data_IF_310645612150
#
_entry.id   IF_310645612150
#
_cell.length_a   1.000
_cell.length_b   1.000
_cell.length_c   1.000
_cell.angle_alpha   90.00
_cell.angle_beta   90.00
_cell.angle_gamma   90.00
#
_symmetry.space_group_name_H-M   'P 1'
#
loop_
_entity.id
_entity.type
_entity.pdbx_description
1 polymer ?
#
# COMPACT_ATOMS: atom_id res chain seq x y z
N UNK A 1 27.17 -22.73 -18.60
CA UNK A 1 27.86 -22.36 -17.34
C UNK A 1 27.97 -23.31 -16.43
N UNK A 2 29.14 -23.72 -16.09
CA UNK A 2 29.42 -25.28 -14.81
C UNK A 2 28.79 -25.21 -14.11
N UNK A 3 27.75 -25.90 -13.74
CA UNK A 3 27.39 -25.96 -11.97
C UNK A 3 28.31 -26.20 -10.76
N UNK A 4 29.35 -26.86 -11.48
CA UNK A 4 30.50 -27.06 -10.12
C UNK A 4 30.96 -25.46 -10.01
N UNK A 5 31.17 -24.60 -10.75
CA UNK A 5 32.32 -23.38 -10.66
C UNK A 5 31.16 -22.80 -10.14
N UNK A 6 29.36 -22.44 -10.58
CA UNK A 6 29.02 -22.05 -10.12
C UNK A 6 28.71 -22.34 -8.48
N UNK A 7 29.06 -23.38 -7.87
CA UNK A 7 28.45 -24.22 -6.41
C UNK A 7 29.94 -23.70 -5.88
N UNK A 8 31.25 -23.50 -6.39
CA UNK A 8 32.11 -23.23 -5.85
C UNK A 8 32.15 -21.91 -5.26
N UNK A 9 32.28 -20.95 -6.33
CA UNK A 9 31.51 -19.46 -6.00
C UNK A 9 30.35 -19.03 -4.93
N UNK A 10 29.84 -19.75 -4.93
CA UNK A 10 28.48 -19.71 -3.76
C UNK A 10 29.47 -20.08 -2.61
N UNK A 11 29.87 -21.11 -2.25
CA UNK A 11 30.64 -21.31 -1.24
C UNK A 11 31.11 -20.50 -0.55
N UNK A 12 32.30 -19.50 -1.71
CA UNK A 12 33.55 -18.75 -1.71
C UNK A 12 33.20 -17.57 -1.42
N UNK A 13 32.35 -17.04 -2.14
CA UNK A 13 31.27 -15.79 -2.04
C UNK A 13 31.00 -14.97 -0.91
N UNK A 14 30.77 -13.82 -1.33
CA UNK A 14 30.03 -12.99 0.15
C UNK A 14 28.95 -12.92 -0.45
N UNK A 15 28.27 -13.09 -1.72
CA UNK A 15 26.49 -13.12 -1.73
C UNK A 15 25.98 -13.72 -0.90
N UNK A 16 26.44 -15.24 -0.60
CA UNK A 16 25.23 -15.95 0.59
C UNK A 16 24.87 -14.66 2.05
N UNK A 17 25.85 -14.02 2.31
CA UNK A 17 26.47 -13.22 3.50
C UNK A 17 25.35 -11.52 3.11
N UNK A 18 25.10 -11.57 1.84
CA UNK A 18 24.48 -10.52 1.48
C UNK A 18 23.21 -10.83 1.29
N UNK A 19 23.18 -11.96 0.72
CA UNK A 19 21.47 -12.45 1.26
C UNK A 19 20.93 -12.62 2.28
N UNK A 20 21.60 -13.09 3.32
CA UNK A 20 21.75 -13.73 4.54
C UNK A 20 21.32 -12.45 5.18
N UNK A 21 21.83 -11.31 4.83
CA UNK A 21 22.17 -9.51 5.71
C UNK A 21 20.41 -9.06 4.85
N UNK A 22 20.40 -9.50 3.75
CA UNK A 22 19.53 -8.10 3.19
C UNK A 22 17.58 -9.41 3.69
N UNK A 23 17.61 -10.74 4.02
CA UNK A 23 16.74 -11.39 4.25
C UNK A 23 16.48 -11.00 5.91
N UNK A 24 17.90 -11.01 6.74
CA UNK A 24 17.26 -10.57 8.35
C UNK A 24 16.88 -9.06 8.24
N UNK A 25 17.83 -8.24 7.55
CA UNK A 25 16.91 -7.17 7.81
C UNK A 25 15.58 -6.52 7.49
N UNK A 26 14.96 -7.22 6.20
CA UNK A 26 13.66 -7.64 5.84
C UNK A 26 13.11 -7.86 7.06
N UNK A 27 13.17 -9.26 7.51
CA UNK A 27 12.42 -9.99 8.12
C UNK A 27 11.80 -9.06 9.48
N UNK A 28 13.26 -8.19 9.95
CA UNK A 28 13.67 -7.46 11.02
C UNK A 28 12.06 -6.06 11.11
N UNK A 29 12.44 -5.61 10.07
CA UNK A 29 11.35 -4.37 9.46
C UNK A 29 9.99 -4.73 9.78
N UNK A 30 9.70 -5.95 8.60
CA UNK A 30 8.43 -6.75 8.71
C UNK A 30 7.88 -7.12 9.87
N UNK A 31 8.56 -7.87 11.14
CA UNK A 31 8.10 -8.28 12.11
C UNK A 31 8.52 -6.99 13.27
N UNK A 32 9.44 -6.09 13.12
CA UNK A 32 9.31 -5.16 14.66
C UNK A 32 8.86 -3.71 14.21
N UNK A 33 8.75 -3.32 12.79
CA UNK A 33 8.65 -2.07 12.75
C UNK A 33 7.10 -2.44 12.03
N UNK A 34 6.64 -2.90 10.92
CA UNK A 34 5.42 -2.98 10.53
C UNK A 34 4.55 -4.23 11.25
N UNK A 35 4.79 -5.01 12.31
CA UNK A 35 4.45 -5.28 13.43
C UNK A 35 3.17 -6.57 13.14
N UNK A 36 3.69 -8.16 12.94
CA UNK A 36 2.46 -9.11 12.03
C UNK A 36 1.65 -9.05 13.05
N UNK A 37 1.44 -8.39 14.64
CA UNK A 37 0.13 -8.57 15.47
C UNK A 37 -0.86 -7.32 15.04
N UNK A 38 -0.65 -6.59 14.40
CA UNK A 38 -1.46 -5.55 14.06
C UNK A 38 -2.72 -6.41 13.29
N UNK A 39 -4.07 -6.22 13.72
CA UNK A 39 -5.04 -6.32 12.98
C UNK A 39 -5.88 -5.13 12.00
N UNK A 40 -5.89 -5.30 11.11
CA UNK A 40 -6.43 -4.53 9.88
C UNK A 40 -6.37 -5.16 8.55
N UNK A 41 -7.25 -4.87 7.43
CA UNK A 41 -7.69 -5.23 6.40
C UNK A 41 -6.24 -4.97 5.14
N UNK A 42 -5.52 -3.58 5.39
CA UNK A 42 -4.79 -3.44 4.67
C UNK A 42 -3.14 -4.13 5.12
N UNK A 43 -3.16 -4.93 5.74
CA UNK A 43 -1.67 -5.51 6.68
C UNK A 43 -1.13 -6.17 5.81
N UNK A 44 0.29 -6.69 5.81
CA UNK A 44 0.82 -7.44 4.82
C UNK A 44 0.31 -8.80 5.31
N UNK A 45 -0.13 -9.45 6.47
CA UNK A 45 -0.50 -10.42 6.68
C UNK A 45 -1.59 -10.76 6.12
N UNK A 46 -2.63 -10.03 5.87
CA UNK A 46 -4.06 -10.34 5.72
C UNK A 46 -4.28 -10.73 4.34
N UNK A 47 -3.58 -10.43 3.11
CA UNK A 47 -3.50 -10.43 1.82
C UNK A 47 -2.34 -10.62 0.83
N UNK A 48 -2.48 -11.31 -0.17
CA UNK A 48 -1.65 -11.17 -1.46
C UNK A 48 -1.27 -10.56 -1.38
N UNK A 49 -1.39 -9.54 -2.13
CA UNK A 49 -1.29 -8.34 -2.71
C UNK A 49 -0.88 -7.00 -1.49
N UNK A 50 -1.10 -6.70 -0.31
CA UNK A 50 -0.68 -6.37 0.53
C UNK A 50 0.92 -6.44 1.23
N UNK A 51 0.89 -7.87 0.57
CA UNK A 51 2.47 -8.77 1.55
C UNK A 51 3.52 -8.29 0.54
N UNK A 52 2.90 -8.40 -1.11
CA UNK A 52 3.79 -8.24 -1.79
C UNK A 52 4.02 -6.45 -2.23
N UNK A 53 3.04 -5.72 -2.05
CA UNK A 53 3.21 -4.24 -1.97
C UNK A 53 4.13 -3.71 -0.72
N UNK A 54 3.91 -3.99 0.61
CA UNK A 54 4.90 -3.56 2.10
C UNK A 54 6.25 -4.19 1.61
N UNK A 55 6.50 -5.62 0.90
CA UNK A 55 8.17 -6.53 0.72
C UNK A 55 8.36 -5.72 -0.80
N UNK A 56 7.55 -4.72 -1.48
CA UNK A 56 8.14 -3.66 -2.51
C UNK A 56 8.59 -2.32 -1.29
N UNK A 57 7.78 -2.16 -0.62
CA UNK A 57 8.14 -0.57 0.36
C UNK A 57 8.98 -0.72 1.21
N UNK A 58 9.50 -1.88 1.54
CA UNK A 58 11.22 -2.46 2.41
C UNK A 58 12.06 -2.18 1.31
N UNK A 59 12.56 -1.82 0.28
CA UNK A 59 13.23 -1.90 -1.07
C UNK A 59 13.74 -0.39 -0.62
N UNK A 60 12.79 0.38 -0.27
CA UNK A 60 13.28 1.93 0.31
C UNK A 60 14.98 1.80 1.06
N UNK A 61 14.77 0.72 1.93
CA UNK A 61 16.02 0.63 2.45
C UNK A 61 17.23 -0.93 2.16
N UNK A 62 16.20 -1.79 1.81
CA UNK A 62 17.16 -2.50 1.12
C UNK A 62 17.99 -2.33 -0.31
N UNK A 63 17.33 -1.87 -1.29
CA UNK A 63 18.01 -1.23 -2.19
C UNK A 63 18.94 -0.84 -2.44
N UNK A 64 19.40 -0.05 -1.36
CA UNK A 64 20.84 0.73 -1.22
C UNK A 64 21.59 -0.50 -0.42
N UNK A 65 21.33 -1.01 0.14
CA UNK A 65 21.85 -1.88 1.15
C UNK A 65 22.42 -3.26 -0.01
N UNK A 66 21.40 -3.07 -0.90
CA UNK A 66 22.07 -4.38 -2.23
C UNK A 66 22.76 -3.76 -3.03
N UNK A 67 22.73 -2.73 -3.42
CA UNK A 67 23.72 -1.39 -4.27
C UNK A 67 25.31 -1.39 -3.54
N UNK A 68 25.10 -1.65 -2.14
CA UNK A 68 26.59 -1.60 -1.57
C UNK A 68 27.23 -2.74 -1.32
N UNK A 69 26.48 -3.78 -1.09
CA UNK A 69 27.02 -4.86 -1.16
C UNK A 69 27.56 -5.40 -2.36
N UNK A 70 26.92 -5.06 -3.55
CA UNK A 70 27.45 -5.34 -4.94
C UNK A 70 28.55 -4.60 -5.11
N UNK A 71 29.03 -2.96 -4.99
CA UNK A 71 30.07 -2.60 -4.81
C UNK A 71 30.89 -3.25 -4.20
N UNK A 72 30.24 -3.77 -2.74
CA UNK A 72 31.97 -4.53 -2.07
C UNK A 72 32.52 -5.57 -2.56
N UNK A 73 31.84 -6.77 -3.50
CA UNK A 73 31.90 -7.74 -4.20
C UNK A 73 32.33 -7.31 -5.59
N UNK A 74 32.26 -6.29 -6.07
CA UNK A 74 32.80 -5.34 -7.20
C UNK A 74 34.39 -5.22 -7.04
N UNK A 75 34.54 -4.57 -5.64
CA UNK A 75 35.79 -4.61 -5.33
C UNK A 75 37.37 -5.70 -4.71
N UNK A 76 36.53 -6.78 -4.90
CA UNK A 76 37.07 -7.84 -4.41
C UNK A 76 38.57 -7.88 -5.13
N UNK A 77 38.43 -8.07 -6.89
CA UNK A 77 39.87 -8.23 -7.04
C UNK A 77 40.56 -7.43 -7.02
N UNK A 78 40.29 -6.34 -6.85
CA UNK A 78 41.11 -5.15 -6.58
C UNK A 78 42.00 -4.79 -5.13
N UNK A 79 41.06 -5.37 -4.28
CA UNK A 79 41.58 -5.71 -2.85
C UNK A 79 42.68 -7.09 -2.94
N UNK A 80 42.20 -8.09 -3.34
CA UNK A 80 42.89 -8.89 -3.53
C UNK A 80 44.49 -8.61 -4.32
N UNK A 81 44.61 -7.63 -4.93
CA UNK A 81 45.57 -7.57 -5.80
C UNK A 81 45.86 -8.48 -7.16
N UNK A 82 44.64 -9.38 -7.81
CA UNK A 82 44.64 -10.07 -8.07
C UNK A 82 44.16 -9.82 -9.54
N UNK A 83 44.70 -8.70 -9.85
CA UNK A 83 43.39 -8.25 -11.68
C UNK A 83 44.82 -8.16 -12.61
N UNK A 84 45.96 -7.96 -12.16
CA UNK A 84 47.29 -8.37 -13.29
C UNK A 84 46.63 -9.91 -13.70
N UNK A 85 46.47 -11.04 -12.75
CA UNK A 85 46.51 -12.67 -13.01
C UNK A 85 45.43 -12.49 -13.87
N UNK A 86 44.11 -12.07 -13.65
CA UNK A 86 42.91 -12.56 -14.33
C UNK A 86 43.02 -11.74 -15.58
N UNK A 87 43.81 -10.84 -15.65
CA UNK A 87 43.72 -9.88 -16.89
C UNK A 87 44.42 -11.02 -18.24
N UNK A 88 45.79 -11.42 -17.62
CA UNK A 88 46.55 -12.86 -18.64
C UNK A 88 45.85 -14.22 -18.80
N UNK A 89 44.41 -14.60 -18.33
CA UNK A 89 43.75 -15.74 -18.43
C UNK A 89 43.35 -15.53 -19.54
N UNK A 90 42.97 -16.50 -20.61
CA UNK A 90 42.59 -16.61 -21.81
C UNK A 90 41.08 -16.46 -22.06
N UNK A 91 40.02 -16.39 -20.79
CA UNK A 91 38.73 -16.16 -20.56
C UNK A 91 38.41 -14.92 -20.93
N UNK A 92 37.43 -14.88 -22.05
CA UNK A 92 36.29 -13.48 -22.05
C UNK A 92 36.32 -12.51 -20.23
N UNK A 93 36.13 -11.67 -20.49
CA UNK A 93 35.64 -10.76 -19.53
C UNK A 93 34.05 -11.06 -18.84
N UNK A 94 33.84 -11.04 -19.90
CA UNK A 94 32.00 -11.44 -19.81
C UNK A 94 31.52 -12.81 -18.87
N UNK A 95 32.39 -13.58 -19.61
CA UNK A 95 31.75 -15.10 -18.71
C UNK A 95 32.57 -14.67 -16.99
N UNK A 96 33.39 -13.84 -16.59
CA UNK A 96 33.31 -13.80 -15.09
C UNK A 96 32.25 -12.76 -14.54
N UNK A 97 32.16 -11.86 -15.44
CA UNK A 97 31.19 -11.02 -14.90
C UNK A 97 29.64 -11.76 -14.70
N UNK A 98 29.46 -12.47 -15.47
CA UNK A 98 28.42 -13.67 -15.92
C UNK A 98 28.29 -14.12 -14.58
N UNK A 99 29.35 -14.80 -14.14
CA UNK A 99 29.42 -15.88 -12.97
C UNK A 99 29.13 -15.03 -11.80
N UNK A 100 29.72 -14.09 -11.49
CA UNK A 100 29.04 -13.08 -10.64
C UNK A 100 27.88 -12.34 -10.02
N UNK A 101 27.49 -11.76 -11.32
CA UNK A 101 25.98 -11.22 -11.42
C UNK A 101 25.35 -12.32 -11.33
N UNK A 102 25.40 -13.86 -11.80
CA UNK A 102 24.54 -14.94 -11.96
C UNK A 102 24.58 -15.82 -10.47
N UNK A 103 25.29 -15.74 -9.53
CA UNK A 103 25.38 -15.68 -7.94
C UNK A 103 25.33 -14.53 -7.18
N UNK A 104 25.24 -13.74 -7.39
CA UNK A 104 24.34 -12.40 -6.57
C UNK A 104 22.51 -12.15 -7.01
N UNK A 105 22.55 -12.45 -8.11
CA UNK A 105 21.28 -12.45 -8.95
C UNK A 105 20.57 -13.66 -7.76
N UNK A 106 21.33 -15.14 -7.88
CA UNK A 106 20.25 -16.33 -7.10
C UNK A 106 20.65 -16.13 -6.22
N UNK A 107 21.28 -15.20 -5.25
CA UNK A 107 21.67 -15.44 -3.70
C UNK A 107 20.42 -13.83 -3.33
N UNK A 108 20.45 -13.60 -4.12
CA UNK A 108 19.50 -11.99 -3.41
C UNK A 108 17.78 -12.90 -3.93
N UNK A 109 17.80 -13.07 -5.23
CA UNK A 109 16.22 -13.75 -5.78
C UNK A 109 16.06 -14.53 -4.60
N UNK A 110 16.49 -15.68 -3.83
CA UNK A 110 16.20 -16.80 -3.22
C UNK A 110 15.88 -15.89 -1.51
N UNK A 111 16.65 -14.94 -1.21
CA UNK A 111 16.64 -14.56 -0.17
C UNK A 111 14.94 -13.68 -0.09
N UNK A 112 14.80 -12.89 -1.49
CA UNK A 112 13.32 -12.60 -1.46
C UNK A 112 12.40 -13.45 -1.63
N UNK A 113 12.67 -14.35 -2.34
CA UNK A 113 11.88 -15.33 -3.01
C UNK A 113 11.37 -16.23 -0.89
N UNK A 114 12.17 -16.16 -0.34
CA UNK A 114 12.32 -16.83 0.92
C UNK A 114 11.55 -15.68 2.22
N UNK A 115 11.67 -14.76 1.98
CA UNK A 115 10.77 -13.28 2.28
C UNK A 115 9.26 -13.72 2.31
N UNK A 116 8.91 -13.86 1.16
CA UNK A 116 7.82 -13.73 0.20
C UNK A 116 7.03 -15.08 0.86
N UNK A 117 7.98 -16.24 0.89
CA UNK A 117 7.34 -17.53 1.68
C UNK A 117 7.15 -17.82 2.67
N UNK A 118 7.85 -16.62 3.59
CA UNK A 118 7.56 -16.39 5.41
C UNK A 118 6.54 -15.76 5.25
N UNK A 119 6.18 -14.66 4.31
CA UNK A 119 5.04 -13.72 4.48
C UNK A 119 3.64 -14.21 4.08
N UNK A 120 4.17 -15.37 3.14
CA UNK A 120 2.64 -15.96 2.64
C UNK A 120 2.04 -16.97 4.07
N UNK A 121 2.86 -17.89 4.83
CA UNK A 121 2.38 -18.42 5.62
C UNK A 121 1.45 -17.65 6.70
N UNK A 122 1.72 -16.52 7.44
CA UNK A 122 0.49 -15.71 7.38
C UNK A 122 -0.52 -15.22 6.76
N UNK A 123 0.06 -14.88 5.43
CA UNK A 123 -1.48 -14.81 4.34
C UNK A 123 -2.58 -16.09 4.59
N UNK A 124 -1.89 -17.49 4.61
CA UNK A 124 -2.56 -18.58 4.02
C UNK A 124 -3.38 -18.88 5.20
N UNK A 125 -3.06 -18.09 6.80
CA UNK A 125 -3.57 -18.49 7.99
C UNK A 125 -4.75 -17.68 7.80
N UNK A 126 -4.90 -15.96 7.25
CA UNK A 126 -5.57 -15.44 7.43
C UNK A 126 -6.57 -14.47 6.20
N UNK A 127 -6.74 -15.52 4.82
CA UNK A 127 -7.07 -15.25 3.73
C UNK A 127 -8.04 -16.28 2.98
N UNK A 128 -8.89 -16.37 2.61
CA UNK A 128 -9.47 -17.06 2.32
C UNK A 128 -10.03 -17.04 0.28
N UNK A 129 -9.17 -15.99 -0.05
CA UNK A 129 -8.98 -15.47 -1.05
C UNK A 129 -7.58 -15.74 -1.57
N UNK A 130 -7.29 -16.44 -2.56
CA UNK A 130 -6.29 -16.89 -3.27
C UNK A 130 -5.74 -16.21 -4.60
N UNK A 131 -4.67 -15.47 -5.29
CA UNK A 131 -4.68 -15.41 -6.59
C UNK A 131 -3.37 -14.87 -6.85
N UNK A 132 -3.15 -14.62 -8.49
CA UNK A 132 -1.47 -14.97 -8.39
C UNK A 132 -1.18 -13.43 -9.10
N UNK A 133 -2.53 -12.17 -8.76
CA UNK A 133 -1.88 -10.89 -9.25
C UNK A 133 -0.74 -9.92 -8.53
N UNK A 134 -0.45 -10.99 -7.51
CA UNK A 134 0.60 -10.22 -6.24
C UNK A 134 2.21 -10.93 -7.21
N UNK A 135 2.11 -11.99 -7.82
CA UNK A 135 3.27 -12.39 -8.70
C UNK A 135 3.94 -11.52 -8.87
N UNK A 136 3.72 -10.71 -10.13
CA UNK A 136 4.32 -9.49 -10.47
C UNK A 136 5.25 -8.55 -10.30
N UNK A 137 4.34 -8.07 -9.45
CA UNK A 137 4.76 -7.55 -7.83
C UNK A 137 5.72 -7.85 -7.02
N UNK A 138 6.06 -9.04 -6.90
CA UNK A 138 6.76 -9.48 -6.45
C UNK A 138 8.46 -10.06 -6.79
N UNK A 139 7.90 -10.50 -8.83
CA UNK A 139 9.25 -10.98 -9.45
C UNK A 139 9.58 -9.41 -9.83
N UNK A 140 9.30 -8.21 -9.63
CA UNK A 140 9.72 -6.84 -10.32
C UNK A 140 10.59 -6.74 -8.84
N UNK A 141 9.93 -6.95 -7.34
CA UNK A 141 10.52 -7.12 -6.15
C UNK A 141 12.08 -7.32 -6.52
N UNK A 142 11.88 -8.86 -6.60
CA UNK A 142 13.37 -9.78 -6.53
C UNK A 142 14.43 -8.86 -7.73
N UNK A 143 13.83 -8.60 -8.94
CA UNK A 143 14.71 -7.97 -10.02
C UNK A 143 14.95 -6.53 -9.23
N UNK A 144 14.54 -5.97 -8.72
CA UNK A 144 15.55 -4.55 -8.15
C UNK A 144 16.63 -4.91 -7.17
N UNK A 145 16.39 -5.46 -6.34
CA UNK A 145 17.76 -6.26 -5.62
C UNK A 145 18.79 -6.58 -6.83
N UNK A 146 18.82 -7.58 -7.52
CA UNK A 146 19.28 -7.89 -8.58
C UNK A 146 19.86 -6.93 -9.46
N UNK A 147 19.58 -6.07 -9.76
CA UNK A 147 19.81 -4.74 -10.52
C UNK A 147 20.17 -4.38 -9.88
N UNK A 148 20.23 -3.75 -8.37
CA UNK A 148 20.79 -2.95 -7.65
C UNK A 148 22.26 -3.55 -7.51
N UNK A 149 22.03 -4.54 -6.99
CA UNK A 149 23.62 -4.95 -6.54
C UNK A 149 24.74 -5.81 -7.84
N UNK A 150 23.93 -5.77 -9.11
CA UNK A 150 24.55 -5.75 -10.07
C UNK A 150 25.42 -4.32 -11.01
N UNK A 151 24.44 -3.12 -10.33
CA UNK A 151 24.68 -1.68 -10.66
C UNK A 151 25.90 -1.79 -9.71
N UNK A 152 25.67 -1.83 -8.87
CA UNK A 152 26.82 -1.76 -7.17
C UNK A 152 28.29 -2.39 -7.59
N UNK A 153 27.80 -3.73 -8.64
CA UNK A 153 29.61 -4.59 -8.82
C UNK A 153 30.32 -3.68 -9.73
N UNK A 154 29.14 -3.74 -10.60
CA UNK A 154 29.92 -2.68 -11.68
C UNK A 154 30.71 -1.06 -11.74
N UNK A 155 30.06 -0.73 -10.90
CA UNK A 155 30.34 0.80 -10.34
C UNK A 155 31.45 0.66 -9.38
N UNK A 156 31.69 -0.35 -8.81
CA UNK A 156 32.89 -0.95 -7.82
C UNK A 156 33.79 -0.83 -8.42
N UNK A 157 33.69 -1.85 -9.38
CA UNK A 157 34.40 -2.26 -10.21
C UNK A 157 35.42 -1.15 -11.03
N UNK A 158 34.55 -0.27 -11.58
CA UNK A 158 34.57 0.89 -12.54
C UNK A 158 35.65 2.26 -11.34
N UNK A 159 35.03 2.27 -10.29
CA UNK A 159 35.66 3.55 -9.22
C UNK A 159 36.40 2.39 -8.29
N UNK A 160 37.74 1.95 -7.95
CA UNK A 160 37.98 1.02 -7.17
C UNK A 160 38.28 1.81 -6.42
N UNK A 161 37.71 2.39 -4.98
CA UNK A 161 37.86 2.88 -4.11
C UNK A 161 37.15 2.66 -3.21
N UNK A 162 38.08 2.26 -1.57
CA UNK A 162 37.24 2.04 -0.13
C UNK A 162 36.01 2.54 0.35
N UNK A 163 35.61 3.51 0.04
CA UNK A 163 34.29 4.97 -0.17
C UNK A 163 33.49 4.72 -1.22
N UNK A 164 33.63 3.73 -1.86
CA UNK A 164 32.83 3.75 -3.53
C UNK A 164 31.44 2.95 -2.64
N UNK A 165 31.30 2.09 -2.08
CA UNK A 165 30.34 1.25 -1.39
C UNK A 165 29.86 2.14 -0.51
N UNK A 166 30.08 2.59 1.19
CA UNK A 166 29.43 3.44 1.33
C UNK A 166 28.46 4.56 0.58
N UNK A 167 29.20 4.99 -0.54
CA UNK A 167 28.96 6.38 -1.63
C UNK A 167 28.08 5.70 -2.02
N UNK A 168 28.26 4.55 -3.09
CA UNK A 168 27.08 4.14 -3.99
C UNK A 168 25.80 3.67 -2.88
N UNK A 169 25.51 3.19 -1.54
CA UNK A 169 24.90 2.82 -0.87
C UNK A 169 23.84 4.01 -0.26
N UNK A 170 24.34 5.10 0.03
CA UNK A 170 24.04 6.59 0.54
C UNK A 170 23.79 7.26 -1.06
N UNK A 171 24.38 7.32 -2.26
CA UNK A 171 23.30 7.76 -3.13
C UNK A 171 22.40 7.06 -3.80
N UNK A 172 22.55 5.63 -3.60
CA UNK A 172 20.90 5.02 -4.00
C UNK A 172 19.46 4.93 -2.67
N UNK A 173 20.28 5.63 -1.59
CA UNK A 173 19.34 5.54 -0.77
C UNK A 173 18.71 7.32 -0.83
N UNK A 174 19.31 8.25 -1.10
CA UNK A 174 19.26 9.63 -1.36
C UNK A 174 18.35 10.02 -2.99
N UNK A 175 18.77 8.79 -3.64
CA UNK A 175 18.00 8.68 -4.80
C UNK A 175 16.26 8.26 -4.71
N UNK A 176 16.41 7.20 -4.03
CA UNK A 176 15.17 6.59 -3.14
C UNK A 176 14.25 7.79 -2.56
N UNK A 177 14.80 8.46 -1.55
CA UNK A 177 14.46 9.45 -1.24
C UNK A 177 13.72 11.16 -1.69
N UNK A 178 14.57 11.10 -2.57
CA UNK A 178 13.85 12.23 -3.43
C UNK A 178 13.01 12.12 -4.14
N UNK A 179 13.01 10.87 -4.78
CA UNK A 179 12.06 10.47 -4.90
C UNK A 179 10.22 9.83 -4.81
N UNK A 180 10.35 9.71 -3.44
CA UNK A 180 9.28 9.95 -2.23
C UNK A 180 9.04 10.99 -1.77
N UNK A 181 9.77 12.36 -1.45
CA UNK A 181 9.75 13.24 -0.97
C UNK A 181 9.33 14.34 -1.70
N UNK A 182 10.09 14.92 -3.00
CA UNK A 182 10.62 15.75 -3.87
C UNK A 182 10.39 15.86 -5.20
N UNK A 183 11.33 14.91 -5.62
CA UNK A 183 11.12 14.81 -7.53
C UNK A 183 10.07 13.61 -7.80
N UNK A 184 9.19 13.57 -7.33
CA UNK A 184 8.61 12.23 -7.25
C UNK A 184 7.44 12.61 -7.22
N UNK A 185 7.61 14.27 -6.33
CA UNK A 185 5.81 14.66 -5.69
C UNK A 185 5.83 15.51 -6.63
N UNK A 186 4.44 16.00 -6.62
CA UNK A 186 3.69 16.70 -7.73
C UNK A 186 2.54 17.28 -6.74
N UNK A 187 2.75 18.70 -6.22
CA UNK A 187 1.70 19.44 -5.60
C UNK A 187 0.16 19.66 -6.25
N UNK A 188 -0.91 19.25 -5.73
CA UNK A 188 -2.52 19.30 -6.69
C UNK A 188 -3.00 19.59 -5.67
N UNK A 189 -4.28 20.71 -5.86
CA UNK A 189 -5.65 21.26 -5.15
C UNK A 189 -6.52 20.34 -5.10
N UNK A 190 -7.05 20.18 -4.21
CA UNK A 190 -8.53 19.46 -4.10
C UNK A 190 -9.90 20.55 -4.70
N UNK A 191 -10.61 20.10 -4.38
CA UNK A 191 -11.85 20.90 -5.20
C UNK A 191 -12.12 22.19 -4.09
N UNK A 192 -11.44 22.19 -3.29
CA UNK A 192 -11.46 22.93 -1.83
C UNK A 192 -10.42 23.76 -1.85
N UNK A 193 -9.31 23.70 -2.71
CA UNK A 193 -8.21 24.39 -2.40
C UNK A 193 -7.39 24.22 -1.52
N UNK A 194 -7.08 22.75 -1.15
CA UNK A 194 -6.60 22.31 0.00
C UNK A 194 -5.18 21.74 -0.64
N UNK A 195 -3.87 21.95 -0.64
CA UNK A 195 -3.01 21.40 -1.03
C UNK A 195 -2.57 19.76 -0.81
N UNK A 196 -2.60 19.17 -1.87
CA UNK A 196 -2.36 17.71 -1.45
C UNK A 196 -0.75 17.45 -2.16
N UNK A 197 0.18 16.31 -2.02
CA UNK A 197 1.63 15.79 -2.50
C UNK A 197 0.85 14.44 -3.13
N UNK A 198 0.80 14.24 -4.58
CA UNK A 198 0.60 12.63 -5.45
C UNK A 198 2.12 12.64 -5.70
N UNK A 199 2.09 11.21 -5.96
CA UNK A 199 3.27 10.69 -6.28
C UNK A 199 3.09 10.84 -8.23
N UNK A 200 4.23 11.42 -8.78
CA UNK A 200 4.59 11.32 -10.11
C UNK A 200 5.18 10.21 -10.73
N UNK A 201 4.89 10.21 -12.55
CA UNK A 201 5.66 9.31 -13.07
C UNK A 201 7.28 8.77 -12.51
N UNK A 202 7.82 10.06 -12.24
CA UNK A 202 9.04 9.79 -11.80
C UNK A 202 9.46 8.72 -10.47
N UNK A 203 8.58 8.65 -9.60
CA UNK A 203 8.60 8.18 -8.69
C UNK A 203 8.63 6.94 -9.09
N UNK A 204 8.49 6.56 -9.58
CA UNK A 204 8.52 5.10 -10.13
C UNK A 204 9.80 4.53 -10.96
N UNK A 205 10.41 5.64 -10.94
CA UNK A 205 11.99 5.17 -11.01
C UNK A 205 12.55 4.73 -9.75
N UNK A 206 12.24 4.85 -8.47
CA UNK A 206 12.47 4.17 -7.16
C UNK A 206 11.92 2.53 -7.39
N UNK A 207 12.44 1.93 -7.09
CA UNK A 207 12.19 0.08 -6.70
C UNK A 207 11.45 0.53 -5.82
N UNK A 208 11.12 0.92 -4.38
CA UNK A 208 10.30 0.92 -3.64
C UNK A 208 8.69 1.14 -4.09
N UNK A 209 8.21 0.72 -3.89
CA UNK A 209 6.72 0.86 -3.88
C UNK A 209 5.54 1.88 -2.40
N UNK A 210 5.00 3.31 -2.90
CA UNK A 210 4.75 3.48 -1.40
C UNK A 210 3.33 2.91 -1.42
N UNK A 211 3.00 2.60 0.27
CA UNK A 211 2.02 2.60 0.81
C UNK A 211 0.70 1.68 0.17
N UNK A 212 0.16 0.64 0.74
CA UNK A 212 -0.67 -0.22 0.34
C UNK A 212 -1.98 0.38 0.50
N UNK A 213 -2.31 1.26 -0.73
CA UNK A 213 -3.04 2.22 -0.10
C UNK A 213 -4.55 1.54 0.00
N UNK A 214 -5.24 0.11 -0.58
CA UNK A 214 -6.64 -0.71 -0.59
C UNK A 214 -6.07 -1.71 -0.39
N UNK A 215 -6.56 -2.82 0.35
CA UNK A 215 -7.27 -4.34 -0.54
C UNK A 215 -7.60 -4.49 -1.70
N UNK A 216 -7.88 -3.81 -2.42
CA UNK A 216 -8.97 -3.74 -3.59
C UNK A 216 -7.75 -3.46 -4.84
N UNK A 217 -6.82 -2.78 -4.31
CA UNK A 217 -6.05 -2.29 -5.29
C UNK A 217 -4.80 -2.61 -5.41
N UNK A 218 -4.31 -3.23 -6.80
CA UNK A 218 -2.75 -3.29 -7.65
C UNK A 218 -2.49 -2.20 -8.40
N UNK A 219 -1.16 -2.83 -8.85
CA UNK A 219 -0.33 -1.53 -9.50
C UNK A 219 -0.74 -2.37 -11.23
N UNK A 220 -0.52 -0.88 -11.72
CA UNK A 220 -1.38 -1.24 -13.03
C UNK A 220 0.04 -2.10 -13.87
N UNK A 221 -0.33 -2.77 -14.98
CA UNK A 221 0.40 -3.28 -16.04
C UNK A 221 1.73 -2.53 -16.57
N UNK A 222 1.12 -1.01 -16.87
CA UNK A 222 2.54 -0.32 -17.49
C UNK A 222 3.19 -0.09 -16.39
N UNK A 223 3.12 0.15 -14.90
CA UNK A 223 3.80 0.36 -14.06
C UNK A 223 5.33 -0.98 -13.88
N UNK A 224 4.22 -2.18 -13.90
CA UNK A 224 5.36 -3.58 -13.59
C UNK A 224 6.44 -3.56 -15.30
N UNK A 225 5.78 -3.14 -16.50
CA UNK A 225 6.64 -3.33 -17.64
C UNK A 225 7.77 -2.30 -17.90
N UNK A 226 7.21 -0.74 -17.47
CA UNK A 226 8.03 0.27 -17.25
C UNK A 226 9.18 0.31 -15.84
N UNK A 227 9.39 -0.49 -15.21
CA UNK A 227 9.79 -0.87 -13.73
C UNK A 227 10.79 -2.04 -14.51
N UNK A 228 10.47 -2.73 -14.96
CA UNK A 228 10.81 -4.04 -15.54
C UNK A 228 12.06 -3.46 -16.44
N UNK A 229 11.71 -2.91 -17.39
CA UNK A 229 12.93 -2.14 -18.48
C UNK A 229 13.58 -1.27 -17.74
N UNK A 230 13.52 -0.73 -16.69
CA UNK A 230 14.31 0.37 -16.29
C UNK A 230 15.38 -0.19 -15.51
N UNK A 231 15.25 -1.52 -14.56
CA UNK A 231 15.24 -2.18 -14.00
C UNK A 231 16.59 -3.22 -14.75
N UNK A 232 16.26 -3.86 -15.89
CA UNK A 232 16.81 -4.37 -17.09
C UNK A 232 18.01 -3.43 -17.41
N UNK A 233 17.50 -1.95 -18.08
CA UNK A 233 18.54 -1.16 -17.94
C UNK A 233 19.86 -0.91 -16.95
N UNK A 234 19.54 -0.69 -15.99
CA UNK A 234 20.40 -0.95 -14.82
C UNK A 234 21.05 -2.02 -14.41
N UNK A 235 20.52 -3.27 -15.09
CA UNK A 235 21.68 -4.15 -14.59
C UNK A 235 22.16 -4.71 -15.92
N UNK A 236 22.47 -3.97 -16.81
CA UNK A 236 22.71 -4.33 -18.08
C UNK A 236 24.10 -3.21 -18.23
N UNK A 237 23.97 -1.95 -17.53
CA UNK A 237 24.67 -1.16 -17.27
C UNK A 237 25.94 -1.85 -16.03
N UNK A 238 25.05 -2.25 -15.22
CA UNK A 238 25.75 -2.86 -14.59
C UNK A 238 26.59 -3.70 -14.53
N UNK A 239 26.28 -4.30 -15.42
CA UNK A 239 27.18 -6.21 -16.04
C UNK A 239 28.05 -5.51 -16.95
N UNK A 240 27.68 -4.58 -17.81
CA UNK A 240 28.76 -3.52 -18.93
C UNK A 240 29.77 -3.18 -18.15
N UNK A 241 29.70 -2.39 -17.25
CA UNK A 241 30.70 -2.21 -16.04
C UNK A 241 31.56 -2.94 -15.84
N UNK A 242 30.96 -3.93 -15.08
CA UNK A 242 31.58 -5.43 -14.96
C UNK A 242 32.48 -5.57 -15.37
N UNK A 243 31.97 -5.67 -17.08
CA UNK A 243 32.76 -6.48 -18.21
C UNK A 243 33.73 -5.81 -18.98
N UNK A 244 33.82 -4.05 -18.88
CA UNK A 244 34.57 -2.86 -19.14
C UNK A 244 35.81 -2.94 -18.66
N UNK A 245 36.83 -2.66 -19.87
CA UNK A 245 38.32 -2.85 -19.67
C UNK A 245 38.85 -1.66 -19.59
N UNK A 246 38.21 -0.88 -20.65
CA UNK A 246 38.72 0.79 -21.28
C UNK A 246 37.74 1.86 -21.03
N UNK A 247 38.12 2.81 -20.95
CA UNK A 247 37.44 4.05 -20.40
C UNK A 247 36.06 4.16 -21.79
N UNK A 248 36.39 3.94 -23.29
CA UNK A 248 35.31 3.67 -23.98
C UNK A 248 34.39 2.66 -23.73
N UNK A 249 34.70 1.35 -23.26
CA UNK A 249 33.88 0.89 -23.36
C UNK A 249 32.76 0.70 -21.83
N UNK A 250 33.23 1.36 -20.70
CA UNK A 250 32.31 1.99 -19.72
C UNK A 250 31.81 2.72 -20.23
N UNK A 251 31.92 4.01 -21.22
CA UNK A 251 31.13 4.66 -21.42
C UNK A 251 29.64 4.20 -22.21
N UNK A 252 30.27 3.67 -22.96
CA UNK A 252 29.08 2.49 -23.74
C UNK A 252 28.41 1.82 -22.72
N UNK A 253 28.45 1.04 -21.81
CA UNK A 253 28.23 1.23 -20.72
C UNK A 253 26.91 1.49 -20.05
N UNK A 254 26.66 2.71 -20.18
CA UNK A 254 26.01 3.73 -19.57
C UNK A 254 24.90 3.88 -20.56
N UNK A 255 24.94 3.47 -21.83
CA UNK A 255 23.96 3.29 -22.67
C UNK A 255 22.84 2.68 -22.65
N UNK A 256 22.46 1.34 -21.59
CA UNK A 256 21.41 0.57 -21.30
C UNK A 256 20.53 1.67 -20.15
N UNK A 257 21.29 2.15 -19.76
CA UNK A 257 20.88 2.94 -18.28
C UNK A 257 20.14 4.44 -18.88
N UNK A 258 20.47 4.79 -19.94
CA UNK A 258 19.82 5.92 -20.60
C UNK A 258 18.75 5.66 -21.31
N UNK A 259 19.00 4.66 -22.00
CA UNK A 259 17.87 4.04 -22.91
C UNK A 259 16.65 2.86 -22.21
N UNK A 260 17.11 2.95 -21.27
CA UNK A 260 16.26 2.11 -20.16
C UNK A 260 15.10 3.40 -19.37
N UNK A 261 16.19 4.23 -19.14
CA UNK A 261 15.42 5.73 -18.20
C UNK A 261 14.06 6.21 -19.06
N UNK A 262 14.79 6.16 -20.62
CA UNK A 262 13.86 7.03 -21.28
C UNK A 262 12.73 5.84 -21.60
N UNK A 263 12.71 5.06 -22.05
CA UNK A 263 11.73 4.05 -22.38
C UNK A 263 10.89 3.75 -21.55
N UNK A 264 11.28 3.77 -20.05
CA UNK A 264 10.52 3.57 -18.83
C UNK A 264 9.43 4.89 -18.57
N UNK A 265 10.20 6.08 -19.18
CA UNK A 265 9.45 7.15 -18.55
C UNK A 265 8.41 7.08 -19.84
N UNK A 266 8.76 6.67 -21.18
CA UNK A 266 7.43 6.79 -22.03
C UNK A 266 6.22 5.31 -21.76
N UNK A 267 6.42 4.94 -20.49
CA UNK A 267 5.20 3.87 -20.78
C UNK A 267 4.83 4.05 -19.04
N UNK A 268 5.67 4.18 -18.35
CA UNK A 268 4.82 4.88 -16.63
C UNK A 268 3.86 5.81 -17.05
N UNK A 269 2.92 5.75 -16.15
CA UNK A 269 1.67 6.32 -16.71
C UNK A 269 2.14 7.86 -15.97
N UNK A 270 2.03 8.70 -16.88
CA UNK A 270 1.90 10.16 -16.85
C UNK A 270 0.67 10.71 -15.47
N UNK A 271 -0.39 10.33 -15.53
CA UNK A 271 -1.17 10.31 -14.41
C UNK A 271 -0.93 9.44 -13.02
N UNK A 272 -0.96 10.21 -11.68
CA UNK A 272 -0.86 9.39 -10.42
C UNK A 272 -2.21 8.12 -10.65
N UNK A 273 -3.04 8.34 -10.69
CA UNK A 273 -4.46 8.06 -10.71
C UNK A 273 -4.72 6.81 -11.19
N UNK A 274 -3.26 6.25 -12.39
CA UNK A 274 -3.37 5.61 -13.30
C UNK A 274 -2.22 4.35 -12.82
N UNK A 275 -1.60 4.67 -11.97
CA UNK A 275 -0.78 4.12 -11.30
C UNK A 275 -1.59 2.49 -10.87
N UNK A 276 -2.62 2.54 -9.99
CA UNK A 276 -3.11 1.74 -8.98
C UNK A 276 -4.59 1.18 -9.92
N UNK A 277 -4.76 0.24 -10.37
CA UNK A 277 -6.19 -0.06 -10.74
C UNK A 277 -6.90 -0.93 -9.68
N UNK A 278 -8.07 -1.07 -9.84
CA UNK A 278 -8.97 -2.07 -8.98
C UNK A 278 -8.72 -3.24 -9.56
N UNK A 279 -8.72 -4.33 -8.88
CA UNK A 279 -8.49 -5.97 -8.69
C UNK A 279 -9.85 -5.96 -9.16
N UNK A 280 -10.71 -6.01 -9.82
CA UNK A 280 -12.08 -6.26 -10.25
C UNK A 280 -12.59 -7.85 -9.83
N UNK A 281 -11.52 -9.13 -9.85
CA UNK A 281 -11.63 -10.03 -9.26
C UNK A 281 -11.56 -10.07 -7.54
N UNK A 282 -11.12 -9.09 -7.26
CA UNK A 282 -10.89 -9.26 -5.61
C UNK A 282 -12.35 -8.48 -5.12
N UNK A 283 -12.61 -7.31 -5.79
CA UNK A 283 -14.07 -6.51 -5.94
C UNK A 283 -15.33 -7.09 -6.29
N UNK A 284 -14.88 -8.56 -6.88
CA UNK A 284 -16.42 -9.36 -6.57
C UNK A 284 -17.02 -9.61 -5.60
N UNK A 285 -18.53 -8.82 -5.99
CA UNK A 285 -19.33 -8.91 -4.67
C UNK A 285 -19.98 -10.32 -4.18
N UNK A 286 -19.56 -10.48 -3.22
CA UNK A 286 -20.30 -11.99 -2.41
C UNK A 286 -21.31 -11.87 -1.67
N UNK A 287 -22.54 -12.32 -1.63
CA UNK A 287 -23.66 -11.92 -0.65
C UNK A 287 -24.51 -12.81 -0.49
N UNK A 288 -25.00 -12.30 1.12
CA UNK A 288 -26.20 -12.74 1.54
C UNK A 288 -27.40 -12.19 2.04
N UNK A 289 -28.18 -12.35 0.97
CA UNK A 289 -29.99 -11.45 0.81
C UNK A 289 -28.93 -10.23 0.22
N UNK A 290 -29.66 -8.74 1.72
CA UNK A 290 -28.87 -7.33 0.77
C UNK A 290 -27.69 -7.44 1.35
N UNK A 291 -26.79 -8.18 2.21
CA UNK A 291 -25.57 -7.87 2.80
C UNK A 291 -24.69 -8.78 1.73
N UNK A 292 -23.74 -7.45 1.45
CA UNK A 292 -22.78 -8.33 0.02
C UNK A 292 -21.32 -7.79 0.92
N UNK A 293 -20.66 -8.05 0.40
CA UNK A 293 -19.17 -8.00 0.64
C UNK A 293 -18.23 -8.13 -0.24
N UNK A 294 -16.72 -7.85 -0.56
CA UNK A 294 -16.20 -8.14 -1.56
C UNK A 294 -15.31 -9.62 -1.04
N UNK A 295 -15.37 -10.48 -2.08
CA UNK A 295 -14.36 -11.41 -2.30
C UNK A 295 -13.46 -11.63 -2.05
N UNK A 296 -12.87 -10.72 -1.63
CA UNK A 296 -11.18 -10.12 -0.60
C UNK A 296 -11.98 -10.94 0.90
N UNK A 297 -13.34 -10.46 1.34
CA UNK A 297 -13.49 -10.31 2.40
C UNK A 297 -14.93 -11.04 2.98
N UNK A 298 -15.09 -12.25 2.11
CA UNK A 298 -15.83 -13.39 1.95
C UNK A 298 -15.92 -13.86 3.05
N UNK A 299 -15.44 -14.30 4.09
CA UNK A 299 -14.95 -14.99 5.19
C UNK A 299 -16.10 -14.10 6.52
N UNK A 300 -15.79 -12.85 6.26
CA UNK A 300 -16.53 -12.26 7.02
C UNK A 300 -17.82 -11.65 6.68
N UNK A 301 -18.55 -12.35 5.74
CA UNK A 301 -19.72 -11.91 5.75
C UNK A 301 -20.67 -13.11 6.60
N UNK A 302 -20.49 -14.08 6.90
CA UNK A 302 -21.05 -15.03 7.91
C UNK A 302 -21.37 -13.97 9.08
N UNK A 303 -20.55 -13.25 9.64
CA UNK A 303 -20.61 -12.42 10.52
C UNK A 303 -21.00 -11.07 10.78
N UNK A 304 -21.19 -10.51 9.17
CA UNK A 304 -22.08 -9.68 8.81
C UNK A 304 -23.45 -9.61 8.66
N UNK A 305 -23.54 -10.70 8.04
CA UNK A 305 -24.76 -10.70 7.16
C UNK A 305 -26.50 -10.83 8.71
N UNK A 306 -26.05 -11.37 9.88
CA UNK A 306 -27.31 -10.92 10.38
C UNK A 306 -27.02 -9.70 11.39
N UNK A 307 -26.37 -8.97 11.72
CA UNK A 307 -26.20 -7.16 11.71
C UNK A 307 -26.45 -6.84 10.94
N UNK A 308 -26.02 -7.13 9.51
CA UNK A 308 -26.53 -6.20 8.08
C UNK A 308 -28.45 -6.58 8.60
N UNK A 309 -28.18 -7.39 8.16
CA UNK A 309 -29.97 -7.50 8.14
C UNK A 309 -31.07 -6.66 9.14
N UNK A 310 -30.28 -7.10 10.22
CA UNK A 310 -31.15 -6.08 11.53
C UNK A 310 -31.22 -4.60 11.46
N UNK A 311 -29.79 -4.11 10.78
CA UNK A 311 -29.70 -3.00 10.67
C UNK A 311 -30.62 -2.19 9.30
N UNK A 312 -30.30 -3.30 8.25
CA UNK A 312 -31.76 -2.67 7.18
C UNK A 312 -33.18 -2.70 7.90
N UNK A 313 -33.63 -4.00 8.89
CA UNK A 313 -34.84 -3.90 9.17
C UNK A 313 -35.06 -2.57 10.39
N UNK A 314 -34.71 -1.90 11.26
CA UNK A 314 -34.34 -1.01 12.00
C UNK A 314 -34.37 0.61 10.74
N UNK A 315 -33.55 0.45 9.73
CA UNK A 315 -33.72 1.74 9.06
C UNK A 315 -35.02 1.42 8.45
N UNK A 316 -35.34 0.42 7.83
CA UNK A 316 -36.70 0.69 7.52
C UNK A 316 -38.12 0.60 7.94
N UNK A 317 -37.95 0.54 9.40
CA UNK A 317 -38.88 0.77 10.48
C UNK A 317 -38.80 2.65 10.83
N UNK A 318 -37.38 2.67 10.82
CA UNK A 318 -37.65 4.70 11.26
C UNK A 318 -37.60 5.27 10.02
N UNK A 319 -37.19 5.25 8.87
CA UNK A 319 -37.51 5.62 7.38
C UNK A 319 -38.01 5.27 6.72
N UNK A 320 -39.20 4.59 6.69
CA UNK A 320 -40.14 3.92 5.31
C UNK A 320 -39.17 3.65 4.13
N UNK A 321 -39.62 4.16 3.46
CA UNK A 321 -39.69 4.04 2.07
C UNK A 321 -38.46 4.78 1.98
N UNK A 322 -37.69 5.47 2.63
CA UNK A 322 -36.22 6.54 2.44
C UNK A 322 -35.15 5.39 3.11
N UNK A 323 -35.60 4.46 3.42
CA UNK A 323 -34.44 3.36 3.93
C UNK A 323 -33.58 3.16 2.71
N UNK A 324 -32.28 2.40 3.80
CA UNK A 324 -31.41 1.86 2.18
C UNK A 324 -32.06 0.52 2.19
N UNK A 325 -31.81 -0.23 1.01
CA UNK A 325 -32.49 -1.48 0.62
C UNK A 325 -31.08 -2.59 0.58
N UNK A 326 -29.63 -2.15 0.54
CA UNK A 326 -28.74 -2.85 0.34
C UNK A 326 -27.19 -2.29 1.42
N UNK A 327 -26.43 -3.17 1.79
CA UNK A 327 -25.53 -3.08 2.82
C UNK A 327 -24.09 -3.75 1.74
N UNK A 328 -23.64 -2.58 0.69
CA UNK A 328 -22.04 -3.27 0.49
C UNK A 328 -20.85 -2.73 0.96
N UNK A 329 -19.40 -3.68 0.91
CA UNK A 329 -18.68 -2.72 0.96
C UNK A 329 -17.96 -1.70 0.09
N UNK A 330 -17.61 -0.84 0.39
CA UNK A 330 -16.69 0.46 -0.80
C UNK A 330 -15.61 -0.36 -1.01
N UNK A 331 -15.75 -0.06 -2.60
CA UNK A 331 -15.16 -0.72 -3.61
C UNK A 331 -14.29 0.33 -4.29
N UNK A 332 -14.42 1.87 -4.09
CA UNK A 332 -14.78 2.76 -4.53
C UNK A 332 -12.85 3.17 -4.35
N UNK A 333 -12.10 2.86 -5.36
CA UNK A 333 -10.96 3.71 -4.86
C UNK A 333 -10.56 5.26 -5.06
N UNK A 334 -10.80 5.87 -4.91
CA UNK A 334 -10.90 7.55 -4.42
C UNK A 334 -9.33 7.94 -4.17
N UNK A 335 -9.08 9.14 -5.50
CA UNK A 335 -7.89 9.77 -4.88
C UNK A 335 -7.82 10.58 -3.20
N UNK A 336 -6.28 10.93 -2.70
CA UNK A 336 -6.74 11.24 -2.02
C UNK A 336 -7.02 12.88 -1.78
N UNK A 337 -7.89 13.39 -0.64
CA UNK A 337 -8.23 14.59 -0.74
C UNK A 337 -9.88 14.93 -1.55
N UNK A 338 -10.21 13.66 -2.10
CA UNK A 338 -11.29 13.40 -2.65
C UNK A 338 -12.66 13.76 -1.85
N UNK A 339 -13.63 14.15 -2.06
CA UNK A 339 -14.97 14.12 -1.06
C UNK A 339 -15.64 12.87 -1.36
N UNK A 340 -15.89 11.96 -0.75
CA UNK A 340 -16.71 10.48 -0.96
C UNK A 340 -17.93 11.24 -1.40
N UNK A 341 -18.80 10.06 -2.20
CA UNK A 341 -19.89 10.25 -3.08
C UNK A 341 -20.62 8.87 -1.99
N UNK A 342 -22.07 9.08 -1.81
CA UNK A 342 -22.86 8.50 -0.84
C UNK A 342 -24.34 7.92 -1.63
N UNK A 343 -24.53 6.86 -1.58
CA UNK A 343 -26.14 6.31 -1.88
C UNK A 343 -26.73 6.46 -1.05
N UNK A 344 -28.04 7.16 -1.29
CA UNK A 344 -29.16 7.05 -0.13
C UNK A 344 -29.77 5.25 0.19
N UNK A 345 -29.66 4.37 -1.06
CA UNK A 345 -30.74 3.21 -1.02
C UNK A 345 -29.28 2.25 -0.85
N UNK A 346 -27.91 2.55 -0.90
CA UNK A 346 -27.25 1.45 -0.51
C UNK A 346 -26.37 1.76 0.59
N UNK A 347 -25.87 1.21 2.06
CA UNK A 347 -25.10 1.39 2.93
C UNK A 347 -23.77 1.04 2.79
N UNK A 348 -22.99 1.94 2.27
CA UNK A 348 -21.43 1.70 1.80
C UNK A 348 -20.40 1.51 3.03
N UNK A 349 -19.87 0.22 3.44
CA UNK A 349 -18.75 0.67 4.62
C UNK A 349 -17.52 0.34 3.86
N UNK A 350 -16.39 0.31 5.10
CA UNK A 350 -15.66 -0.81 5.03
C UNK A 350 -14.79 -1.29 6.19
N UNK A 351 -14.11 -2.36 5.78
CA UNK A 351 -13.45 -2.81 7.10
C UNK A 351 -12.87 -2.47 7.94
N UNK A 352 -11.67 -1.30 7.23
CA UNK A 352 -10.98 -0.92 7.92
C UNK A 352 -11.31 0.57 8.73
N UNK A 353 -12.73 1.11 8.67
CA UNK A 353 -13.19 2.03 9.10
C UNK A 353 -12.93 1.81 10.84
N UNK A 354 -12.48 3.07 11.73
CA UNK A 354 -12.51 2.06 12.84
C UNK A 354 -13.63 1.82 13.63
N UNK A 355 -15.27 2.02 13.43
CA UNK A 355 -16.56 2.05 13.92
C UNK A 355 -16.76 0.52 13.66
N UNK A 356 -16.59 -0.05 12.56
CA UNK A 356 -16.74 -1.22 12.00
C UNK A 356 -15.48 -2.10 12.32
N UNK A 357 -14.29 -1.73 12.28
CA UNK A 357 -13.56 -2.95 12.71
C UNK A 357 -13.74 -3.40 13.98
N UNK A 358 -14.11 -2.27 15.27
CA UNK A 358 -13.46 -2.71 16.37
C UNK A 358 -15.73 -3.00 16.70
N UNK A 359 -16.27 -3.22 16.13
CA UNK A 359 -17.28 -3.98 16.09
C UNK A 359 -17.66 -5.45 16.20
N UNK A 360 -18.55 -6.16 17.08
CA UNK A 360 -19.15 -7.10 16.88
C UNK A 360 -20.55 -7.46 17.20
N UNK A 361 -21.90 -8.60 17.15
CA UNK A 361 -22.43 -8.50 17.08
C UNK A 361 -23.58 -7.33 17.16
N UNK A 362 -24.36 -7.09 18.13
CA UNK A 362 -24.82 -6.02 18.33
C UNK A 362 -24.82 -4.19 17.67
N UNK A 363 -23.34 -4.48 18.61
CA UNK A 363 -22.25 -3.31 18.14
C UNK A 363 -22.44 -2.54 16.46
N UNK A 364 -22.00 -3.63 15.66
CA UNK A 364 -21.81 -4.05 14.36
C UNK A 364 -23.43 -3.23 13.82
N UNK A 365 -24.61 -4.00 13.86
CA UNK A 365 -25.66 -3.37 14.20
C UNK A 365 -25.82 -1.53 14.29
N UNK A 366 -25.40 -1.42 15.49
CA UNK A 366 -25.05 0.20 15.47
C UNK A 366 -24.45 0.99 14.33
N UNK A 367 -23.45 0.54 13.92
CA UNK A 367 -22.29 0.90 13.52
C UNK A 367 -22.75 1.13 12.26
N UNK A 368 -23.53 -0.32 11.50
CA UNK A 368 -24.13 -0.30 10.16
C UNK A 368 -25.58 0.70 9.74
N UNK A 369 -26.28 0.96 11.26
CA UNK A 369 -27.24 2.07 11.79
C UNK A 369 -26.13 3.72 11.11
N UNK A 370 -25.28 3.48 12.07
CA UNK A 370 -24.85 5.26 11.91
C UNK A 370 -23.97 5.39 10.73
N UNK A 371 -23.82 4.47 10.11
CA UNK A 371 -22.98 4.66 8.55
C UNK A 371 -24.57 4.96 7.44
N UNK A 372 -25.57 3.97 7.96
CA UNK A 372 -26.89 4.03 6.72
C UNK A 372 -27.60 5.69 7.16
N UNK A 373 -26.94 6.32 8.37
CA UNK A 373 -28.25 7.40 8.78
C UNK A 373 -27.07 8.92 8.41
N UNK A 374 -25.52 8.57 8.51
CA UNK A 374 -24.50 9.72 8.26
C UNK A 374 -23.25 9.23 8.05
N UNK A 375 -23.52 8.96 6.27
CA UNK A 375 -21.57 8.41 6.03
C UNK A 375 -20.76 9.46 6.47
N UNK A 376 -19.77 9.67 6.17
CA UNK A 376 -18.75 9.93 6.53
C UNK A 376 -18.55 10.97 5.48
N UNK A 377 -18.20 12.47 5.74
CA UNK A 377 -17.76 13.53 4.92
C UNK A 377 -16.41 13.83 4.94
N UNK A 378 -15.34 13.11 5.85
CA UNK A 378 -14.22 13.59 5.83
C UNK A 378 -13.46 12.79 4.58
N UNK A 379 -12.85 14.00 3.29
CA UNK A 379 -11.65 13.60 2.26
C UNK A 379 -11.04 12.59 2.52
N UNK A 380 -10.89 11.50 1.65
CA UNK A 380 -9.74 10.67 1.49
C UNK A 380 -8.44 10.67 1.79
N UNK A 381 -8.05 9.59 2.96
CA UNK A 381 -6.70 10.56 3.61
C UNK A 381 -6.55 11.45 4.69
N UNK A 382 -7.87 12.18 4.97
CA UNK A 382 -8.04 12.41 6.18
C UNK A 382 -8.48 11.78 7.39
N UNK A 383 -8.09 12.53 8.71
CA UNK A 383 -8.15 12.07 9.93
C UNK A 383 -8.98 13.12 10.65
N UNK A 384 -10.28 12.98 10.68
CA UNK A 384 -10.67 14.40 11.54
C UNK A 384 -11.98 13.93 12.61
N UNK A 385 -11.89 14.18 13.93
CA UNK A 385 -13.31 13.88 14.76
C UNK A 385 -13.81 14.88 14.32
N UNK A 386 -15.35 14.79 14.12
CA UNK A 386 -15.78 15.99 13.69
C UNK A 386 -17.16 16.24 14.09
N UNK A 387 -18.19 17.44 13.97
CA UNK A 387 -19.63 16.76 13.55
C UNK A 387 -20.03 15.59 13.25
N UNK A 388 -19.77 14.55 11.89
CA UNK A 388 -20.13 13.39 11.85
C UNK A 388 -20.54 12.44 12.80
N UNK A 389 -19.21 12.38 13.79
CA UNK A 389 -19.18 11.60 15.31
C UNK A 389 -20.61 11.93 16.38
N UNK A 390 -20.99 13.12 16.24
CA UNK A 390 -21.76 13.50 17.60
C UNK A 390 -23.24 13.53 16.27
N UNK A 391 -23.43 13.58 15.35
CA UNK A 391 -24.46 13.49 14.23
C UNK A 391 -24.71 12.18 14.52
N UNK A 392 -24.13 10.82 14.18
CA UNK A 392 -24.17 9.38 14.18
C UNK A 392 -24.48 8.49 15.55
N UNK A 393 -24.12 9.47 16.68
CA UNK A 393 -24.87 9.29 17.83
C UNK A 393 -26.15 9.07 18.33
N UNK A 394 -26.17 10.74 17.69
CA UNK A 394 -27.80 11.10 17.64
C UNK A 394 -28.42 9.77 17.10
N UNK A 395 -28.29 9.82 15.87
CA UNK A 395 -28.75 9.38 14.83
C UNK A 395 -29.19 7.96 15.06
N UNK A 396 -28.34 7.43 15.33
CA UNK A 396 -28.78 5.61 15.98
C UNK A 396 -29.61 5.55 17.22
N UNK A 397 -29.54 6.43 17.88
CA UNK A 397 -30.20 6.84 19.40
C UNK A 397 -31.60 6.74 18.80
N UNK A 398 -31.89 7.79 17.74
CA UNK A 398 -33.08 8.19 17.31
C UNK A 398 -34.22 6.46 16.81
N UNK A 399 -32.85 5.85 16.23
CA UNK A 399 -33.69 4.62 15.60
C UNK A 399 -33.87 3.84 16.38
N UNK A 400 -33.05 3.44 17.17
CA UNK A 400 -33.20 2.93 18.59
C UNK A 400 -33.96 3.03 19.47
N UNK A 401 -34.64 4.34 19.63
CA UNK A 401 -35.07 4.69 20.87
C UNK A 401 -34.71 4.91 21.92
N UNK A 402 -33.21 4.86 22.29
CA UNK A 402 -32.12 5.03 23.26
C UNK A 402 -31.09 5.14 22.98
N UNK A 403 -30.40 6.30 23.95
CA UNK A 403 -28.60 6.87 23.18
C UNK A 403 -27.69 5.90 23.44
N UNK A 404 -27.08 5.12 22.70
CA UNK A 404 -26.23 4.31 22.95
C UNK A 404 -24.71 4.79 22.18
N UNK A 405 -23.71 4.25 22.97
CA UNK A 405 -22.21 4.40 23.01
C UNK A 405 -22.20 4.08 21.48
N UNK A 406 -21.39 4.38 20.37
CA UNK A 406 -21.07 3.79 19.21
C UNK A 406 -19.77 3.19 19.39
N UNK A 407 -19.45 1.90 18.98
CA UNK A 407 -18.16 1.27 18.53
C UNK A 407 -17.44 1.78 18.40
N UNK A 408 -15.97 2.23 18.55
CA UNK A 408 -14.97 2.57 17.75
C UNK A 408 -13.37 2.42 18.64
N UNK A 409 -12.07 1.90 17.47
CA UNK A 409 -10.84 2.37 17.99
C UNK A 409 -10.05 3.03 18.94
N UNK A 410 -11.13 4.54 18.78
CA UNK A 410 -10.29 5.61 19.26
C UNK A 410 -10.36 5.50 21.14
N UNK A 411 -9.37 6.16 21.42
CA UNK A 411 -9.31 6.56 22.86
C UNK A 411 -10.88 6.75 23.35
N UNK A 412 -11.15 6.08 24.71
CA UNK A 412 -12.45 6.38 25.52
C UNK A 412 -12.54 7.53 25.59
N UNK A 413 -11.61 8.50 25.88
CA UNK A 413 -12.11 9.72 26.33
C UNK A 413 -13.24 10.39 25.03
N UNK A 414 -12.41 10.47 23.97
CA UNK A 414 -13.03 10.78 22.35
C UNK A 414 -14.42 10.48 22.87
N UNK A 415 -14.83 9.23 22.66
CA UNK A 415 -16.19 8.65 22.78
C UNK A 415 -16.86 9.07 24.06
N UNK A 416 -16.31 9.30 25.11
CA UNK A 416 -17.34 10.12 26.31
C UNK A 416 -17.64 11.52 25.59
N UNK A 417 -16.61 11.94 25.14
CA UNK A 417 -16.91 13.64 24.77
C UNK A 417 -18.13 13.80 23.61
N UNK A 418 -18.05 12.81 22.38
CA UNK A 418 -19.41 12.43 21.61
C UNK A 418 -20.62 12.13 22.07
N UNK A 419 -20.46 11.33 23.37
CA UNK A 419 -21.46 10.92 23.99
C UNK A 419 -21.77 12.10 24.88
N UNK A 420 -21.10 12.96 25.37
CA UNK A 420 -21.41 14.37 26.29
C UNK A 420 -22.27 15.29 24.93
N UNK A 421 -21.46 15.29 24.16
CA UNK A 421 -21.96 16.36 23.34
C UNK A 421 -23.63 16.10 22.22
N UNK A 422 -23.47 14.75 22.33
CA UNK A 422 -24.83 14.15 21.34
C UNK A 422 -25.64 14.16 22.45
N UNK A 423 -25.81 13.97 23.77
CA UNK A 423 -26.76 13.83 25.06
C UNK A 423 -27.61 15.28 24.53
N UNK A 424 -27.39 16.11 24.89
CA UNK A 424 -28.28 17.43 25.00
C UNK A 424 -28.94 17.41 23.61
N UNK A 425 -28.55 17.51 22.75
CA UNK A 425 -29.14 17.64 20.95
C UNK A 425 -30.09 16.28 20.95
N UNK A 426 -29.56 15.19 21.83
CA UNK A 426 -30.45 13.76 21.80
C UNK A 426 -31.85 14.19 22.32
N UNK A 427 -32.21 14.66 23.51
CA UNK A 427 -32.86 15.02 24.52
C UNK A 427 -34.11 16.17 23.72
N UNK A 428 -33.15 17.30 23.30
CA UNK A 428 -33.89 18.38 22.37
C UNK A 428 -34.21 17.73 21.03
N UNK A 429 -33.74 16.78 20.82
CA UNK A 429 -34.54 16.18 19.59
C UNK A 429 -35.97 15.28 19.85
N UNK A 430 -35.90 14.82 21.45
CA UNK A 430 -36.90 13.97 21.58
C UNK A 430 -38.09 14.28 22.20
N UNK A 431 -37.97 15.65 22.63
CA UNK A 431 -38.99 16.73 22.92
C UNK A 431 -39.78 17.30 21.87
N UNK A 432 -39.49 16.70 20.46
CA UNK A 432 -40.19 17.82 19.46
C UNK A 432 -41.48 16.57 18.97
N UNK A 433 -42.34 16.66 18.22
CA UNK A 433 -43.63 16.31 18.11
C UNK A 433 -42.74 15.38 16.82
N UNK A 434 -43.58 14.26 16.67
CA UNK A 434 -42.81 12.85 15.35
C UNK A 434 -42.48 13.92 14.03
N UNK A 435 -42.97 14.67 13.73
CA UNK A 435 -42.98 15.27 12.71
C UNK A 435 -41.93 16.52 12.65
N UNK A 436 -41.19 16.86 13.81
CA UNK A 436 -40.67 17.49 14.08
C UNK A 436 -39.67 16.70 14.13
N UNK A 437 -39.10 15.88 14.58
CA UNK A 437 -37.76 14.79 14.71
C UNK A 437 -37.74 14.49 13.10
N UNK A 438 -38.47 13.78 12.93
CA UNK A 438 -38.36 13.38 11.20
C UNK A 438 -37.52 14.54 10.39
N UNK A 439 -38.36 15.79 10.38
CA UNK A 439 -37.47 17.00 9.83
C UNK A 439 -36.35 17.14 9.80
N UNK A 440 -35.63 17.16 11.11
CA UNK A 440 -34.48 17.21 11.58
C UNK A 440 -33.50 16.14 11.24
N UNK A 441 -34.21 14.75 11.18
CA UNK A 441 -33.42 13.84 10.47
C UNK A 441 -32.95 13.50 9.23
N UNK A 442 -34.45 14.58 8.48
CA UNK A 442 -34.09 14.60 6.92
C UNK A 442 -33.27 16.00 6.71
N UNK A 443 -33.17 16.63 7.53
CA UNK A 443 -32.29 17.75 7.24
C UNK A 443 -30.45 17.34 7.59
N UNK A 444 -30.16 16.52 8.78
CA UNK A 444 -29.41 15.59 8.76
C UNK A 444 -28.95 14.88 7.73
N UNK A 445 -29.79 13.98 7.05
CA UNK A 445 -29.08 13.30 5.95
C UNK A 445 -28.66 13.82 4.88
N UNK A 446 -29.45 14.86 4.68
CA UNK A 446 -29.24 15.82 3.20
C UNK A 446 -27.70 16.49 3.17
N UNK A 447 -27.83 16.50 4.67
CA UNK A 447 -26.56 17.68 4.60
C UNK A 447 -25.18 15.84 4.86
N UNK A 448 -25.19 14.90 5.72
CA UNK A 448 -24.57 14.29 5.30
C UNK A 448 -24.69 13.57 3.95
N UNK A 449 -25.26 13.10 3.24
CA UNK A 449 -25.16 12.58 1.97
C UNK A 449 -24.95 13.70 0.97
N UNK A 450 -25.03 14.90 0.82
CA UNK A 450 -24.21 15.71 -0.28
C UNK A 450 -23.03 16.58 0.88
N UNK A 451 -22.85 15.99 1.57
CA UNK A 451 -21.39 16.28 2.31
C UNK A 451 -21.51 18.01 2.06
N UNK A 452 -22.33 18.49 1.92
CA UNK A 452 -22.29 19.71 2.23
C UNK A 452 -23.15 20.49 3.44
N UNK A 453 -22.44 21.26 4.77
CA UNK A 453 -22.93 21.92 5.60
C UNK A 453 -22.43 20.38 6.74
N UNK A 454 -22.71 21.02 7.86
CA UNK A 454 -22.82 20.22 9.08
C UNK A 454 -23.31 19.50 9.59
N UNK A 455 -23.83 17.52 9.47
CA UNK A 455 -24.90 17.42 9.75
C UNK A 455 -25.38 17.42 11.36
N UNK A 456 -24.17 17.64 12.29
CA UNK A 456 -25.10 18.07 13.66
C UNK A 456 -25.24 19.01 14.01
N UNK A 457 -25.30 20.41 12.85
CA UNK A 457 -25.33 21.40 12.99
C UNK A 457 -27.36 21.53 12.47
N UNK A 458 -27.27 20.73 11.13
CA UNK A 458 -28.70 20.43 11.40
C UNK A 458 -29.16 19.64 12.12
N UNK A 459 -29.06 18.66 12.92
CA UNK A 459 -29.95 18.25 14.07
C UNK A 459 -29.92 19.58 14.97
N UNK A 460 -29.58 20.35 15.11
CA UNK A 460 -30.03 21.39 16.39
C UNK A 460 -30.80 22.48 15.55
N UNK A 461 -31.20 22.30 14.44
CA UNK A 461 -32.14 23.45 13.64
C UNK A 461 -31.12 24.45 12.88
N UNK A 462 -30.05 24.63 13.54
CA UNK A 462 -29.39 25.51 12.70
C UNK A 462 -29.35 25.67 10.73
N UNK A 463 -29.36 26.60 10.22
CA UNK A 463 -29.82 26.42 8.70
C UNK A 463 -28.17 26.28 8.36
N UNK A 464 -27.76 25.21 7.53
CA UNK A 464 -26.91 24.60 6.69
C UNK A 464 -25.98 26.20 6.11
N UNK A 465 -25.18 26.85 6.27
CA UNK A 465 -24.65 28.16 5.50
C UNK A 465 -23.63 27.03 4.64
#
# INVERSE_FOLDING_TARGET
MNIRVLYTELKRSVAPWAGALVLTSALAFLYLVDGAWWRGTTMWTAQWTSLALTTRGLLFYLWPLAVGLGALQGLRDHRSKMSELLTSTPRPAWHRAATLAGVTAITLTSAFTLLILVGAVQVLANTEYTHLGWLPIAVVGALSLTAGATLGMGAGRALPSALTPPALAMGAFMFSALMHMSLGRTETYTASGIPITEPNRVSLLSPAVQDVRDVLVTLSASVHVGQTIWLLGLAATGFGLLAATTLRTRLIALTPLLTGAVIALLILPCDPRRMYVVDKAAAEPVCDGPVCVTKTHQGRLAGLAGPGKEALRLLHEALGDHAPVSIEENTAVLPDGSTPRWSQETVLFDFDEDMIAAAEGEELTWALIAKGMVPGCVPVGWSGFGGDEFARTVAVGWVLGDLKSLPGAGQASLRRKADAKARPVWRELKALTWDGQRARINAMRAAAFSCEGDAFSALKGGASR
#
